data_IF_289304847950
#
_entry.id   IF_289304847950
#
_cell.length_a   1.000
_cell.length_b   1.000
_cell.length_c   1.000
_cell.angle_alpha   90.00
_cell.angle_beta   90.00
_cell.angle_gamma   90.00
#
_symmetry.space_group_name_H-M   'P 1'
#
loop_
_entity.id
_entity.type
_entity.pdbx_description
1 polymer ?
#
# COMPACT_ATOMS: atom_id res chain seq x y z
N UNK A 1 -2.37 13.33 -18.67
CA UNK A 1 -1.21 13.42 -17.43
C UNK A 1 0.05 13.56 -17.94
N UNK A 2 0.53 14.81 -17.51
CA UNK A 2 1.79 15.31 -17.90
C UNK A 2 3.00 14.89 -17.40
N UNK A 3 4.50 15.09 -18.19
CA UNK A 3 5.19 13.62 -17.17
C UNK A 3 5.72 13.96 -15.81
N UNK A 4 5.62 14.91 -15.19
CA UNK A 4 5.40 15.24 -14.10
C UNK A 4 4.24 14.39 -12.95
N UNK A 5 3.06 14.83 -13.59
CA UNK A 5 2.51 13.89 -13.01
C UNK A 5 2.01 12.47 -13.16
N UNK A 6 2.55 11.90 -14.10
CA UNK A 6 3.06 10.15 -14.93
C UNK A 6 4.40 9.27 -13.65
N UNK A 7 5.81 10.61 -13.63
CA UNK A 7 6.77 9.94 -12.70
C UNK A 7 5.74 10.16 -11.31
N UNK A 8 5.35 11.22 -10.71
CA UNK A 8 4.74 11.27 -9.46
C UNK A 8 3.46 10.29 -8.93
N UNK A 9 2.76 9.64 -10.02
CA UNK A 9 1.83 9.07 -10.01
C UNK A 9 2.75 7.44 -9.47
N UNK A 10 3.71 7.15 -10.28
CA UNK A 10 4.73 5.85 -10.41
C UNK A 10 5.35 6.20 -8.90
N UNK A 11 5.93 6.76 -8.70
CA UNK A 11 6.99 7.29 -7.50
C UNK A 11 5.89 7.19 -6.02
N UNK A 12 4.41 7.38 -6.24
CA UNK A 12 3.42 7.09 -5.56
C UNK A 12 3.08 5.45 -5.25
N UNK A 13 3.58 4.81 -6.54
CA UNK A 13 3.04 3.45 -6.39
C UNK A 13 1.59 3.09 -7.10
N UNK A 14 1.07 4.05 -7.89
CA UNK A 14 0.06 3.66 -8.79
C UNK A 14 0.45 3.23 -9.95
N UNK A 15 -0.51 2.60 -10.67
CA UNK A 15 -0.32 1.72 -11.73
C UNK A 15 -0.76 2.56 -12.73
N UNK A 16 0.40 3.17 -13.86
CA UNK A 16 -0.34 4.22 -14.69
C UNK A 16 -0.31 3.27 -16.50
N UNK A 17 -1.04 3.59 -16.96
CA UNK A 17 -0.67 2.91 -18.31
C UNK A 17 -1.06 3.88 -19.49
N UNK A 18 -0.90 3.64 -20.79
CA UNK A 18 -0.42 4.40 -22.01
C UNK A 18 -1.30 3.55 -22.92
N UNK A 19 -2.17 4.50 -23.93
CA UNK A 19 -3.49 4.10 -25.18
C UNK A 19 -4.02 2.79 -24.65
N UNK A 20 -3.97 1.89 -24.35
CA UNK A 20 -4.80 0.76 -23.32
C UNK A 20 -3.91 0.27 -22.20
N UNK A 21 -4.72 -0.71 -21.69
CA UNK A 21 -4.32 -1.73 -20.53
C UNK A 21 -3.19 -2.64 -20.79
N UNK A 22 -2.89 -2.92 -22.04
CA UNK A 22 -1.66 -3.75 -22.42
C UNK A 22 -0.33 -2.56 -22.21
N UNK A 23 0.02 -1.71 -22.10
CA UNK A 23 1.09 -0.72 -21.61
C UNK A 23 1.04 -0.37 -20.41
N UNK A 24 1.69 -0.77 -19.29
CA UNK A 24 2.01 -0.40 -18.31
C UNK A 24 3.02 0.83 -18.24
N UNK A 25 3.23 1.53 -17.39
CA UNK A 25 4.30 2.15 -17.60
C UNK A 25 4.75 2.38 -15.59
N UNK A 26 6.35 1.94 -15.60
CA UNK A 26 6.95 2.16 -14.72
C UNK A 26 8.59 2.41 -14.23
N UNK A 27 9.12 2.69 -12.93
CA UNK A 27 10.38 2.85 -13.36
C UNK A 27 10.97 1.73 -12.59
N UNK A 28 12.30 1.35 -13.18
CA UNK A 28 13.25 0.06 -13.32
C UNK A 28 13.99 0.50 -11.96
N UNK A 29 15.06 -0.43 -11.28
CA UNK A 29 15.36 -0.26 -10.50
C UNK A 29 17.31 0.51 -10.76
N UNK A 30 17.35 1.28 -12.03
CA UNK A 30 17.70 2.23 -12.49
C UNK A 30 17.74 3.39 -11.67
N UNK A 31 16.11 3.70 -11.95
CA UNK A 31 15.26 5.02 -11.61
C UNK A 31 14.65 5.29 -13.49
N UNK A 32 14.99 4.27 -14.41
CA UNK A 32 14.59 4.83 -15.53
C UNK A 32 12.89 4.85 -15.68
N UNK A 33 12.37 5.18 -16.11
CA UNK A 33 10.81 5.34 -16.72
C UNK A 33 10.45 4.58 -17.92
N UNK A 34 9.59 3.25 -18.09
CA UNK A 34 9.89 2.96 -19.07
C UNK A 34 8.40 2.43 -19.25
N UNK A 35 7.85 2.16 -20.66
CA UNK A 35 7.15 1.74 -21.01
C UNK A 35 6.78 0.32 -21.68
N UNK A 36 6.42 -0.66 -20.78
CA UNK A 36 5.80 -1.92 -21.14
C UNK A 36 5.20 -2.72 -21.93
N UNK A 37 5.00 -2.95 -22.78
CA UNK A 37 3.96 -3.41 -23.49
C UNK A 37 3.63 -5.35 -22.73
N UNK A 38 2.95 -5.46 -21.43
CA UNK A 38 2.95 -7.07 -20.95
C UNK A 38 2.75 -8.17 -21.93
N UNK A 39 1.96 -8.09 -22.70
CA UNK A 39 1.96 -9.64 -24.00
C UNK A 39 2.88 -9.67 -24.35
N UNK A 40 3.96 -8.98 -24.71
CA UNK A 40 5.24 -9.75 -25.13
C UNK A 40 6.74 -9.15 -24.56
N UNK A 41 6.48 -7.98 -23.53
CA UNK A 41 7.49 -7.60 -22.88
C UNK A 41 8.59 -6.36 -23.79
N UNK A 42 8.20 -6.35 -24.47
CA UNK A 42 8.49 -4.89 -25.66
C UNK A 42 8.68 -3.53 -24.71
N UNK A 43 10.06 -3.30 -24.58
CA UNK A 43 9.77 -1.90 -23.77
C UNK A 43 10.44 -0.90 -24.68
N UNK A 44 10.22 0.20 -24.04
CA UNK A 44 10.42 2.07 -24.61
C UNK A 44 10.66 3.04 -23.51
N UNK A 45 11.30 3.64 -23.79
CA UNK A 45 11.32 4.92 -22.42
C UNK A 45 10.41 5.77 -22.49
N UNK A 46 9.73 6.06 -21.28
CA UNK A 46 8.91 6.66 -21.08
C UNK A 46 8.69 8.54 -21.90
N UNK A 47 10.18 8.86 -22.52
CA UNK A 47 10.60 9.83 -23.01
C UNK A 47 11.63 9.64 -24.05
N UNK A 48 11.51 11.05 -25.01
CA UNK A 48 12.55 10.60 -25.74
C UNK A 48 13.84 10.76 -25.35
N UNK A 49 15.21 10.49 -26.02
CA UNK A 49 16.64 10.03 -25.82
C UNK A 49 16.93 11.65 -24.86
N UNK A 50 16.46 13.04 -24.80
CA UNK A 50 16.93 14.07 -23.85
C UNK A 50 15.69 13.78 -22.75
N UNK A 51 15.16 12.85 -22.45
CA UNK A 51 14.35 12.64 -21.22
C UNK A 51 13.36 14.20 -20.92
N UNK A 52 12.81 15.11 -21.89
CA UNK A 52 12.50 15.71 -22.08
C UNK A 52 10.92 15.81 -22.41
N UNK A 53 10.49 14.95 -23.61
CA UNK A 53 9.12 14.67 -24.31
C UNK A 53 8.58 13.62 -24.02
N UNK A 54 7.12 12.91 -24.05
CA UNK A 54 6.93 11.84 -23.66
C UNK A 54 6.90 10.91 -25.15
N UNK A 55 6.97 10.02 -25.51
CA UNK A 55 7.03 9.27 -26.82
C UNK A 55 5.74 9.04 -27.07
N UNK A 56 4.65 9.35 -26.13
CA UNK A 56 3.27 9.27 -26.27
C UNK A 56 2.28 10.40 -25.97
N UNK A 57 0.98 10.55 -26.74
CA UNK A 57 0.40 12.04 -26.45
C UNK A 57 0.24 11.93 -24.82
N UNK A 58 0.01 13.02 -24.18
CA UNK A 58 -0.09 13.34 -23.00
C UNK A 58 -1.55 12.47 -22.00
N UNK A 59 -2.50 13.08 -23.10
CA UNK A 59 -4.01 12.64 -22.97
C UNK A 59 -4.09 10.87 -23.14
N UNK A 60 -3.36 10.35 -23.40
CA UNK A 60 -3.14 8.97 -23.81
C UNK A 60 -2.19 8.10 -22.15
N UNK A 61 -2.07 9.13 -21.66
CA UNK A 61 -1.46 8.43 -20.21
C UNK A 61 -3.16 8.59 -19.24
N UNK A 62 -2.89 6.98 -17.98
CA UNK A 62 -4.36 7.31 -16.99
C UNK A 62 -3.75 6.32 -16.04
N UNK A 63 -4.13 6.51 -15.18
CA UNK A 63 -4.07 5.51 -13.76
C UNK A 63 -5.28 4.43 -13.92
N UNK A 64 -4.64 3.46 -13.87
CA UNK A 64 -5.84 2.43 -13.61
C UNK A 64 -6.48 2.68 -11.96
N UNK A 65 -7.65 2.85 -12.06
CA UNK A 65 -8.28 2.27 -10.39
C UNK A 65 -8.19 1.78 -9.54
N UNK A 66 -7.91 1.69 -8.42
CA UNK A 66 -7.42 0.85 -7.29
C UNK A 66 -8.38 -0.56 -7.62
N UNK A 67 -7.88 -1.87 -7.55
CA UNK A 67 -8.84 -3.32 -8.27
C UNK A 67 -9.04 -3.06 -6.61
N UNK A 68 -10.27 -2.82 -5.73
CA UNK A 68 -10.54 -3.54 -4.98
C UNK A 68 -9.83 -2.98 -3.76
N UNK A 69 -8.94 -2.22 -3.44
CA UNK A 69 -8.60 -2.17 -2.07
C UNK A 69 -9.57 -1.93 -0.85
N UNK A 70 -10.37 -2.53 -0.26
CA UNK A 70 -11.22 -2.31 0.64
C UNK A 70 -10.43 -2.08 1.80
N UNK A 71 -10.44 -1.15 1.87
CA UNK A 71 -9.78 -0.21 2.90
C UNK A 71 -10.88 -0.71 4.40
N UNK A 72 -11.53 -1.49 4.52
CA UNK A 72 -11.89 -1.51 6.36
C UNK A 72 -10.73 -2.45 7.54
N UNK A 73 -9.71 -2.00 7.45
CA UNK A 73 -8.95 -1.66 8.73
C UNK A 73 -9.40 -0.88 9.85
N UNK A 74 -10.57 -0.77 10.43
CA UNK A 74 -11.28 -0.14 11.20
C UNK A 74 -11.37 -1.42 12.30
N UNK A 75 -10.14 -2.01 13.55
CA UNK A 75 -10.39 -2.48 14.80
C UNK A 75 -9.23 -2.33 15.42
N UNK A 76 -8.17 -1.60 15.03
CA UNK A 76 -7.20 -1.95 15.86
C UNK A 76 -7.44 -1.24 17.55
N UNK A 77 -8.52 -1.38 18.35
CA UNK A 77 -8.70 -0.80 19.56
C UNK A 77 -7.99 -1.46 20.52
N UNK A 78 -7.13 -1.31 20.53
CA UNK A 78 -5.84 -1.37 21.96
C UNK A 78 -7.26 -1.83 23.19
N UNK A 79 -6.74 -3.05 23.69
CA UNK A 79 -7.10 -2.59 25.13
C UNK A 79 -6.15 -2.21 26.20
N UNK A 80 -7.46 -1.55 26.79
CA UNK A 80 -6.88 -0.67 27.64
C UNK A 80 -6.88 -1.44 29.12
N UNK A 81 -5.34 -2.15 29.42
CA UNK A 81 -5.08 -2.17 31.00
C UNK A 81 -4.93 -1.46 31.80
N UNK A 82 -5.75 -1.41 32.98
CA UNK A 82 -6.09 -0.88 34.14
C UNK A 82 -7.02 0.03 34.67
N UNK A 83 -7.59 -0.61 35.42
CA UNK A 83 -8.48 -0.10 36.76
C UNK A 83 -8.67 -0.91 38.26
N UNK A 84 -7.05 -1.25 39.03
CA UNK A 84 -7.89 -1.46 40.31
C UNK A 84 -8.55 -0.20 41.17
N UNK A 85 -9.25 -1.01 42.26
CA UNK A 85 -9.28 -0.53 43.31
C UNK A 85 -11.23 -0.04 43.60
N UNK A 86 -11.84 -0.74 44.66
CA UNK A 86 -13.03 -1.14 45.35
C UNK A 86 -13.28 -1.85 46.22
N UNK A 87 -12.81 -2.19 47.30
CA UNK A 87 -13.21 -2.48 48.91
C UNK A 87 -14.54 -3.18 49.23
N UNK A 88 -14.21 -4.51 49.82
CA UNK A 88 -15.44 -4.81 51.21
C UNK A 88 -14.70 -6.02 51.99
N UNK A 89 -14.79 -5.61 53.40
CA UNK A 89 -14.36 -6.38 54.55
C UNK A 89 -15.34 -7.15 54.78
N UNK A 90 -14.79 -8.81 55.11
CA UNK A 90 -16.18 -9.03 55.67
C UNK A 90 -15.34 -10.62 55.82
N UNK A 91 -15.61 -11.09 57.34
CA UNK A 91 -15.88 -12.84 57.50
C UNK A 91 -14.47 -14.57 57.36
N UNK A 92 -13.54 -14.21 57.83
CA UNK A 92 -13.97 -15.35 58.71
C UNK A 92 -13.47 -16.68 58.90
N UNK A 93 -12.45 -17.13 59.50
CA UNK A 93 -11.73 -18.26 59.61
C UNK A 93 -12.09 -19.75 58.94
N UNK A 94 -10.89 -20.33 58.50
CA UNK A 94 -10.78 -21.68 59.22
C UNK A 94 -9.49 -22.60 58.03
N UNK A 95 -8.70 -22.35 58.35
CA UNK A 95 -7.75 -23.53 59.09
C UNK A 95 -8.20 -25.39 58.74
N UNK A 96 -7.62 -25.21 58.11
CA UNK A 96 -6.83 -26.85 58.18
C UNK A 96 -5.81 -27.54 56.64
N UNK A 97 -5.03 -27.25 56.75
CA UNK A 97 -3.56 -28.25 57.56
C UNK A 97 -3.91 -29.23 56.19
N UNK A 98 -2.80 -29.40 55.33
CA UNK A 98 -2.06 -30.62 55.11
C UNK A 98 -2.85 -31.60 54.85
N UNK A 99 -2.24 -33.11 54.07
CA UNK A 99 -2.13 -34.38 54.02
C UNK A 99 -1.58 -34.40 52.27
N UNK A 100 -0.19 -34.61 52.37
CA UNK A 100 0.45 -35.48 51.36
C UNK A 100 0.55 -37.05 52.02
N UNK A 101 -0.04 -37.88 51.07
CA UNK A 101 0.56 -39.17 50.84
C UNK A 101 -0.10 -39.84 49.20
#
# INVERSE_FOLDING_TARGET
>A
MTLEEIKAAIDAGLTVHWANTGYRVHKDSFGQYLITFEPNGSTIGLTDRSGQRLNGEEAEFFIAGPEGGDEKSQDSQLRPDGQGRGVVPGGEVAQSLRRQR
#
